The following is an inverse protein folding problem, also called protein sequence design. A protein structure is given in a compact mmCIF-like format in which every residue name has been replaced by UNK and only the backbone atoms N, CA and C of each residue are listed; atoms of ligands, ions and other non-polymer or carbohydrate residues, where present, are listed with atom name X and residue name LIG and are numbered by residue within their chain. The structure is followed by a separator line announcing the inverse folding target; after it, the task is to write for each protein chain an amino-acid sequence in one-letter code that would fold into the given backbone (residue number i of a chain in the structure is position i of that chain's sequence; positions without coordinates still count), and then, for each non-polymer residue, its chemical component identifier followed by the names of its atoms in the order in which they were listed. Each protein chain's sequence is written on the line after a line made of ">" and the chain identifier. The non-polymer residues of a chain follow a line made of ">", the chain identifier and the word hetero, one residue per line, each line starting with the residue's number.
data_IF_937059640383
#
_entry.id   IF_937059640383
#
_cell.length_a   1.000
_cell.length_b   1.000
_cell.length_c   1.000
_cell.angle_alpha   90.00
_cell.angle_beta   90.00
_cell.angle_gamma   90.00
#
_symmetry.space_group_name_H-M   'P 1'
#
loop_
_entity.id
_entity.type
_entity.pdbx_description
1 polymer ?
#
# COMPACT_ATOMS: atom_id res chain seq x y z
N UNK A 1 16.13 -10.20 -13.38
CA UNK A 1 15.06 -9.71 -13.04
C UNK A 1 14.58 -8.79 -12.27
N UNK A 2 13.29 -7.95 -12.42
CA UNK A 2 13.36 -7.06 -11.35
C UNK A 2 11.13 -7.47 -10.72
N UNK A 3 11.42 -6.91 -9.21
CA UNK A 3 10.69 -6.43 -8.33
C UNK A 3 9.92 -5.62 -8.09
N UNK A 4 8.81 -4.63 -8.77
CA UNK A 4 8.27 -3.58 -7.58
C UNK A 4 8.07 -3.58 -6.66
N UNK A 5 8.65 -3.05 -5.47
CA UNK A 5 8.20 -2.85 -4.36
C UNK A 5 7.47 -2.01 -3.94
N UNK A 6 6.11 -1.87 -3.47
CA UNK A 6 5.00 -0.78 -3.14
C UNK A 6 4.78 -1.31 -1.49
N UNK A 7 4.53 -0.20 -0.77
CA UNK A 7 4.33 -0.03 0.56
C UNK A 7 2.87 1.04 0.64
N UNK A 8 1.58 1.04 1.42
CA UNK A 8 1.25 1.99 1.59
C UNK A 8 1.03 2.10 2.96
N UNK A 9 0.46 3.49 3.46
CA UNK A 9 1.09 4.26 4.60
C UNK A 9 -0.48 4.74 4.71
N UNK A 10 -1.13 3.81 5.32
CA UNK A 10 -3.12 3.94 6.10
C UNK A 10 -2.97 4.22 7.07
N UNK A 11 -2.22 4.18 8.23
CA UNK A 11 -2.11 4.15 9.66
C UNK A 11 -0.80 5.10 10.13
N UNK A 12 -1.65 5.27 11.55
CA UNK A 12 -0.51 6.36 12.72
C UNK A 12 1.00 5.32 12.89
N UNK A 13 0.80 3.74 12.88
CA UNK A 13 2.22 3.21 13.03
C UNK A 13 2.25 2.97 11.87
N UNK A 14 2.07 2.96 10.55
CA UNK A 14 2.45 2.60 9.14
C UNK A 14 3.36 3.74 9.42
N UNK A 15 2.83 5.40 9.17
CA UNK A 15 3.77 6.46 9.73
C UNK A 15 4.53 6.61 10.32
N UNK A 16 5.03 6.19 11.59
CA UNK A 16 5.47 5.91 12.56
C UNK A 16 6.72 4.77 12.67
N UNK A 17 6.60 4.13 13.65
CA UNK A 17 7.67 2.99 13.75
C UNK A 17 7.29 1.98 12.70
N UNK A 18 6.67 1.84 12.12
CA UNK A 18 5.92 1.10 10.62
C UNK A 18 7.52 0.95 9.90
N UNK A 19 7.28 2.72 9.28
CA UNK A 19 8.25 3.22 8.55
C UNK A 19 9.80 3.39 8.89
N UNK A 20 9.39 3.35 9.98
CA UNK A 20 11.04 3.74 10.35
C UNK A 20 11.77 2.53 10.59
N UNK A 21 11.51 1.05 10.57
CA UNK A 21 12.00 0.07 10.63
C UNK A 21 12.17 -0.56 9.17
N UNK A 22 10.94 -0.43 8.43
CA UNK A 22 10.94 -1.01 6.89
C UNK A 22 12.00 -0.20 6.10
N UNK A 23 12.25 1.41 6.37
CA UNK A 23 13.23 2.11 5.75
C UNK A 23 14.90 1.18 6.27
N UNK A 24 15.09 1.05 7.43
CA UNK A 24 16.03 0.34 7.86
C UNK A 24 16.60 -1.16 6.77
N UNK A 25 15.26 -1.56 6.80
CA UNK A 25 15.76 -2.84 6.05
C UNK A 25 15.61 -2.26 4.39
N UNK A 26 15.37 -1.63 4.47
CA UNK A 26 15.13 -1.31 2.35
C UNK A 26 16.79 -0.79 1.80
N UNK A 27 17.25 -0.01 2.97
CA UNK A 27 18.53 0.60 3.12
C UNK A 27 19.64 -0.83 3.47
N UNK A 28 19.79 -1.44 4.29
CA UNK A 28 20.39 -2.61 4.33
C UNK A 28 20.56 -3.71 3.26
N UNK A 29 19.34 -4.13 2.41
CA UNK A 29 18.77 -4.25 1.33
C UNK A 29 19.74 -3.36 -0.36
N UNK A 30 19.70 -2.23 0.25
CA UNK A 30 19.73 -1.41 -1.44
C UNK A 30 18.53 -1.64 -1.98
N UNK A 31 17.39 -1.57 -1.40
CA UNK A 31 16.15 -2.01 -2.40
C UNK A 31 15.38 -0.38 -2.75
N UNK A 32 15.40 -0.20 -3.51
CA UNK A 32 14.20 0.68 -3.97
C UNK A 32 12.64 0.23 -4.30
N UNK A 33 12.19 1.11 -3.63
CA UNK A 33 10.35 1.05 -3.63
C UNK A 33 9.63 2.31 -3.50
N UNK A 34 8.42 2.15 -4.33
CA UNK A 34 7.35 2.88 -3.85
C UNK A 34 6.56 3.06 -3.11
N UNK A 35 6.64 4.44 -2.22
CA UNK A 35 5.65 4.46 -0.79
C UNK A 35 4.42 5.80 -1.16
N UNK A 36 3.36 5.05 -1.25
CA UNK A 36 1.88 5.81 -1.44
C UNK A 36 1.24 6.01 0.13
N UNK A 37 1.29 7.69 0.03
CA UNK A 37 1.04 8.15 1.51
C UNK A 37 -0.40 8.29 1.53
N UNK A 38 -1.25 8.03 2.05
CA UNK A 38 -2.62 8.74 2.58
C UNK A 38 -2.27 10.15 3.45
N UNK A 39 -2.69 10.67 2.67
CA UNK A 39 -2.22 12.76 2.66
C UNK A 39 -3.32 12.55 3.94
N UNK A 40 -4.50 12.26 3.97
CA UNK A 40 -5.47 12.69 4.96
C UNK A 40 -5.29 11.75 6.52
N UNK A 41 -7.16 11.88 6.79
CA UNK A 41 -7.03 10.53 8.07
C UNK A 41 -7.39 9.51 7.56
N UNK A 42 -6.98 8.01 8.47
CA UNK A 42 -6.72 6.82 8.64
C UNK A 42 -8.47 6.58 8.83
N UNK A 43 -9.13 7.06 10.04
CA UNK A 43 -10.28 6.47 10.07
C UNK A 43 -11.21 7.45 10.15
N UNK A 44 -12.54 7.10 9.84
CA UNK A 44 -13.98 7.95 9.72
C UNK A 44 -15.03 7.86 11.16
N UNK A 45 -14.85 9.11 11.68
CA UNK A 45 -16.13 8.85 12.85
C UNK A 45 -17.41 7.91 12.26
N UNK A 46 -17.80 8.71 11.43
CA UNK A 46 -19.22 8.38 10.83
C UNK A 46 -19.07 7.16 10.13
N UNK A 47 -18.11 6.37 10.15
CA UNK A 47 -17.87 4.79 9.38
C UNK A 47 -18.19 3.97 11.10
N UNK A 48 -17.11 4.62 12.31
CA UNK A 48 -17.38 4.16 13.36
C UNK A 48 -18.58 4.00 14.03
N UNK A 49 -19.59 5.03 13.85
CA UNK A 49 -21.21 5.25 14.73
C UNK A 49 -21.70 4.17 14.48
N UNK A 50 -21.12 3.91 12.75
CA UNK A 50 -22.06 2.89 11.74
C UNK A 50 -21.97 1.64 12.45
N UNK A 51 -20.83 1.69 12.11
CA UNK A 51 -20.34 -0.04 12.95
C UNK A 51 -20.81 -0.09 14.12
N UNK A 52 -20.63 0.78 15.26
CA UNK A 52 -21.08 0.35 16.36
C UNK A 52 -22.25 -0.69 16.36
N UNK A 53 -23.24 0.35 15.65
CA UNK A 53 -24.85 0.30 15.37
C UNK A 53 -25.25 -1.08 15.02
N UNK A 54 -24.49 -1.38 14.40
CA UNK A 54 -24.60 -2.16 13.30
C UNK A 54 -24.20 -3.96 14.11
N UNK A 55 -25.08 -4.70 14.83
CA UNK A 55 -24.94 -6.20 15.51
C UNK A 55 -24.34 -6.97 14.53
N UNK A 56 -23.16 -7.78 14.68
CA UNK A 56 -22.31 -8.83 13.87
C UNK A 56 -23.82 -9.67 12.95
N UNK A 57 -24.14 -9.68 12.33
CA UNK A 57 -25.06 -10.55 11.84
C UNK A 57 -23.97 -11.53 10.93
N UNK A 58 -23.27 -12.69 11.48
CA UNK A 58 -22.66 -13.45 10.89
C UNK A 58 -23.25 -13.97 10.01
N UNK A 59 -22.86 -13.56 8.98
CA UNK A 59 -23.46 -14.52 7.12
C UNK A 59 -22.37 -15.48 7.36
N UNK A 60 -23.17 -16.57 7.13
CA UNK A 60 -22.35 -17.73 7.11
C UNK A 60 -21.71 -18.05 5.45
N UNK A 61 -21.12 -18.67 5.48
CA UNK A 61 -20.31 -19.49 4.07
C UNK A 61 -19.54 -18.57 2.88
N UNK A 62 -18.33 -17.73 3.73
CA UNK A 62 -17.66 -17.05 3.15
C UNK A 62 -16.08 -17.69 3.33
N UNK A 63 -15.63 -17.98 2.20
CA UNK A 63 -14.00 -18.37 2.20
C UNK A 63 -13.64 -17.49 3.21
N UNK A 64 -12.51 -17.91 4.37
CA UNK A 64 -11.78 -17.90 5.52
C UNK A 64 -10.49 -16.72 4.90
N UNK A 65 -10.89 -15.42 5.29
CA UNK A 65 -9.76 -14.34 4.93
C UNK A 65 -8.84 -14.33 5.81
N UNK A 66 -7.32 -14.68 6.06
CA UNK A 66 -6.66 -14.96 6.39
C UNK A 66 -5.83 -13.33 6.40
N UNK A 67 -5.50 -12.93 7.52
CA UNK A 67 -5.00 -11.54 7.82
C UNK A 67 -4.68 -11.10 9.02
N UNK A 68 -3.60 -10.12 9.28
CA UNK A 68 -3.56 -9.67 10.85
C UNK A 68 -4.35 -8.58 11.09
N UNK A 69 -5.44 -8.79 12.42
CA UNK A 69 -5.98 -7.95 12.53
C UNK A 69 -5.61 -6.69 12.74
N UNK A 70 -6.58 -5.55 12.52
CA UNK A 70 -5.99 -4.15 13.01
C UNK A 70 -5.97 -3.54 14.53
N UNK A 71 -7.00 -4.56 15.49
CA UNK A 71 -5.85 -4.49 16.94
C UNK A 71 -4.70 -5.04 17.09
N UNK A 72 -4.54 -6.11 16.60
CA UNK A 72 -2.53 -6.76 16.31
C UNK A 72 -1.75 -5.73 15.72
N UNK A 73 -1.87 -5.26 14.44
CA UNK A 73 -1.34 -4.19 13.92
C UNK A 73 -1.17 -3.12 14.54
N UNK A 74 -2.51 -2.42 15.10
CA UNK A 74 -2.31 -1.09 16.06
C UNK A 74 -1.63 -1.48 16.97
N UNK A 75 -2.13 -1.98 17.87
CA UNK A 75 -2.16 -2.54 19.57
C UNK A 75 -3.01 -1.63 19.83
N UNK A 76 -3.43 -1.89 21.10
CA UNK A 76 -4.23 -0.92 22.12
C UNK A 76 -4.28 0.37 22.37
N UNK A 77 -3.56 0.76 22.56
CA UNK A 77 -2.54 1.79 22.93
C UNK A 77 -2.93 2.74 20.96
N UNK A 78 -2.30 1.67 20.04
CA UNK A 78 -2.36 2.67 18.98
C UNK A 78 -3.74 3.02 18.15
N UNK A 79 -4.55 1.63 18.96
CA UNK A 79 -5.84 2.49 18.48
C UNK A 79 -6.69 3.16 19.43
N UNK A 80 -6.62 3.33 20.50
CA UNK A 80 -7.00 4.17 21.01
C UNK A 80 -6.54 5.95 20.85
N UNK A 81 -5.29 5.94 20.32
CA UNK A 81 -4.79 6.91 19.73
C UNK A 81 -4.97 7.30 18.44
N UNK A 82 -5.39 6.43 17.52
CA UNK A 82 -6.02 7.00 16.57
C UNK A 82 -7.38 7.55 16.18
N UNK A 83 -8.19 6.67 17.64
CA UNK A 83 -9.57 7.07 17.54
C UNK A 83 -9.84 8.31 18.22
N UNK A 84 -8.93 8.77 19.26
CA UNK A 84 -9.07 9.95 20.05
C UNK A 84 -8.85 11.31 18.72
N UNK A 85 -7.36 11.12 18.33
CA UNK A 85 -6.58 12.12 17.50
C UNK A 85 -6.95 12.19 16.26
N UNK A 86 -6.82 10.93 15.86
CA UNK A 86 -7.20 10.86 14.16
C UNK A 86 -6.43 12.05 13.38
N UNK A 87 -4.84 11.97 13.53
CA UNK A 87 -4.08 12.82 12.85
C UNK A 87 -4.43 12.48 11.69
N UNK A 88 -3.48 13.97 10.52
CA UNK A 88 -2.86 13.54 8.91
C UNK A 88 -2.25 13.21 8.92
N UNK A 89 -1.80 11.84 7.76
CA UNK A 89 -1.01 10.64 8.10
C UNK A 89 0.30 11.37 7.48
N UNK A 90 0.05 12.18 6.09
CA UNK A 90 0.88 12.79 5.14
C UNK A 90 2.03 13.69 6.21
N UNK A 91 1.40 14.40 6.89
CA UNK A 91 1.76 15.75 7.89
C UNK A 91 3.15 14.81 9.01
N UNK A 92 2.59 13.42 9.13
CA UNK A 92 3.45 12.76 10.39
C UNK A 92 4.94 12.14 9.10
N UNK A 93 4.64 11.87 8.08
CA UNK A 93 5.68 11.47 7.39
C UNK A 93 6.65 12.06 7.18
N UNK A 94 6.39 13.72 6.85
CA UNK A 94 7.52 14.66 6.81
C UNK A 94 8.82 14.53 6.67
N UNK A 95 8.26 13.73 8.27
CA UNK A 95 10.10 14.00 8.91
C UNK A 95 11.23 12.84 8.47
N UNK A 96 10.56 12.03 7.23
CA UNK A 96 11.26 11.22 6.27
C UNK A 96 11.70 11.67 5.06
N UNK A 97 11.28 13.37 4.67
CA UNK A 97 11.58 13.84 3.75
C UNK A 97 13.19 13.02 2.81
N UNK A 98 14.19 13.81 3.95
CA UNK A 98 15.77 13.72 3.91
C UNK A 98 15.75 11.78 3.63
N UNK A 99 15.44 10.91 4.08
CA UNK A 99 15.71 10.00 4.05
C UNK A 99 15.13 9.02 3.18
N UNK A 100 13.92 9.31 2.43
CA UNK A 100 13.67 8.77 1.14
C UNK A 100 14.03 9.76 0.05
N UNK A 101 14.47 10.51 -0.07
CA UNK A 101 15.72 11.39 -0.73
C UNK A 101 17.12 10.20 -1.31
N UNK A 102 17.97 10.13 0.46
CA UNK A 102 18.99 9.16 0.90
C UNK A 102 19.06 8.03 -0.09
N UNK A 103 17.63 6.94 0.40
CA UNK A 103 16.96 5.84 -0.51
C UNK A 103 16.74 6.02 -2.03
N UNK A 104 16.59 6.66 -2.17
CA UNK A 104 15.81 6.53 -4.01
C UNK A 104 14.19 6.45 -3.64
N UNK A 105 13.71 6.37 -2.16
CA UNK A 105 12.38 6.30 -2.47
C UNK A 105 11.36 6.90 -3.08
N UNK A 106 10.93 6.10 -4.05
CA UNK A 106 9.52 6.74 -4.68
C UNK A 106 8.39 6.98 -3.72
N UNK A 107 7.87 8.69 -3.62
CA UNK A 107 6.28 8.90 -3.37
C UNK A 107 5.46 9.12 -4.05
N UNK A 108 4.11 8.33 -3.75
CA UNK A 108 2.55 8.84 -4.49
C UNK A 108 2.01 8.36 -3.44
N UNK A 109 0.91 9.11 -4.12
CA UNK A 109 -0.42 9.50 -3.43
C UNK A 109 -1.52 8.35 -2.94
N UNK A 110 -2.05 7.97 -2.14
CA UNK A 110 -2.90 6.85 -1.69
C UNK A 110 -4.06 7.48 -0.98
N UNK A 111 -4.65 7.39 -2.37
CA UNK A 111 -6.25 8.19 -2.00
C UNK A 111 -6.00 9.74 -1.51
N UNK A 112 -7.41 10.13 -0.54
CA UNK A 112 -8.13 11.38 -0.52
C UNK A 112 -7.88 12.04 1.21
N UNK A 113 -9.07 12.93 1.15
CA UNK A 113 -9.12 13.45 2.17
C UNK A 113 -9.10 12.25 3.81
N UNK A 114 -9.86 11.05 3.04
CA UNK A 114 -9.78 10.03 4.65
C UNK A 114 -10.07 9.07 3.61
N UNK A 115 -8.91 8.20 3.96
CA UNK A 115 -8.94 6.65 3.49
C UNK A 115 -9.87 5.36 3.73
N UNK A 116 -10.70 5.58 4.88
CA UNK A 116 -11.66 4.70 5.90
C UNK A 116 -12.77 5.12 4.67
N UNK A 117 -13.01 6.91 4.36
CA UNK A 117 -14.02 6.96 3.30
C UNK A 117 -14.32 6.65 2.13
N UNK A 118 -12.48 6.21 1.76
CA UNK A 118 -12.15 6.05 0.29
C UNK A 118 -12.68 4.58 -0.08
N UNK A 119 -12.53 3.93 0.85
CA UNK A 119 -12.74 2.47 1.21
C UNK A 119 -14.02 2.09 1.26
N UNK A 120 -14.82 2.66 1.66
CA UNK A 120 -16.48 2.27 1.98
C UNK A 120 -17.31 3.25 0.72
N UNK A 121 -16.96 4.44 0.28
CA UNK A 121 -17.61 4.85 -0.88
C UNK A 121 -16.83 5.29 -1.88
N UNK A 122 -15.74 5.43 -2.23
CA UNK A 122 -15.19 5.63 -3.39
C UNK A 122 -15.57 5.18 -4.37
N UNK A 123 -16.15 3.62 -5.01
CA UNK A 123 -16.81 3.11 -5.58
C UNK A 123 -17.83 3.90 -6.06
N UNK A 124 -18.74 4.76 -5.47
CA UNK A 124 -19.80 5.18 -5.47
C UNK A 124 -19.79 7.15 -5.54
N UNK A 125 -18.27 7.41 -5.35
CA UNK A 125 -17.81 8.80 -5.42
C UNK A 125 -18.97 9.25 -7.45
N UNK A 126 -19.22 10.65 -7.25
CA UNK A 126 -19.26 11.45 -8.64
C UNK A 126 -18.19 11.61 -9.18
N UNK A 127 -17.98 12.14 -10.38
CA UNK A 127 -16.70 12.35 -10.59
C UNK A 127 -16.24 13.84 -10.34
N UNK A 128 -17.13 14.88 -9.92
CA UNK A 128 -16.45 16.44 -9.19
C UNK A 128 -16.13 15.61 -7.73
N UNK A 129 -16.20 14.78 -6.83
CA UNK A 129 -16.53 14.36 -5.61
C UNK A 129 -14.66 13.55 -5.44
N UNK A 130 -14.64 12.21 -6.63
CA UNK A 130 -13.07 12.33 -7.25
C UNK A 130 -12.63 13.20 -7.86
N UNK A 131 -12.46 13.84 -7.99
CA UNK A 131 -12.01 14.93 -8.40
C UNK A 131 -11.45 15.63 -7.61
N UNK A 132 -12.20 16.63 -6.37
CA UNK A 132 -11.97 16.87 -5.56
C UNK A 132 -11.16 16.49 -4.33
N UNK A 133 -11.38 15.13 -4.20
CA UNK A 133 -10.45 14.12 -3.12
C UNK A 133 -9.34 14.07 -3.70
N UNK A 134 -9.01 13.81 -5.40
CA UNK A 134 -7.51 14.00 -5.45
C UNK A 134 -6.83 15.52 -5.55
N UNK A 135 -7.64 16.15 -5.98
CA UNK A 135 -6.67 17.89 -5.67
C UNK A 135 -6.58 17.79 -4.53
N UNK A 136 -7.49 17.36 -3.77
CA UNK A 136 -6.61 18.02 -2.13
C UNK A 136 -5.54 17.41 -1.80
N UNK A 137 -6.05 15.75 -1.95
CA UNK A 137 -4.55 15.48 -1.78
C UNK A 137 -3.07 15.57 -2.38
N UNK A 138 -3.93 15.97 -3.63
CA UNK A 138 -2.05 16.22 -4.90
C UNK A 138 -1.49 17.52 -4.09
N UNK A 139 -2.61 19.20 -3.95
CA UNK A 139 -1.97 19.81 -3.35
C UNK A 139 -1.30 19.67 -1.71
N UNK A 140 -1.82 19.11 -1.20
CA UNK A 140 -1.56 18.75 0.24
C UNK A 140 0.13 17.88 0.12
N UNK A 141 -0.05 16.77 -0.97
CA UNK A 141 1.59 16.44 -1.06
C UNK A 141 2.41 17.12 -1.59
N UNK A 142 2.14 18.08 -2.73
CA UNK A 142 3.21 18.88 -3.08
C UNK A 142 3.10 20.71 -1.93
N UNK A 143 2.18 20.59 -0.71
CA UNK A 143 2.82 21.44 0.09
C UNK A 143 3.68 20.73 0.88
N UNK A 144 3.65 19.46 1.25
CA UNK A 144 4.35 19.13 2.61
C UNK A 144 5.74 18.32 1.91
N UNK A 145 5.77 17.69 0.85
CA UNK A 145 6.62 17.15 0.08
C UNK A 145 7.73 18.48 -0.96
N UNK A 146 7.48 19.08 -1.34
CA UNK A 146 8.07 20.18 -1.94
C UNK A 146 7.89 20.11 -3.58
N UNK A 147 7.47 18.33 -3.89
CA UNK A 147 7.67 18.40 -5.34
C UNK A 147 5.78 17.65 -5.80
N UNK A 148 5.81 17.35 -6.82
CA UNK A 148 4.56 16.92 -7.56
C UNK A 148 4.58 14.99 -7.50
N UNK A 149 3.41 14.30 -6.69
CA UNK A 149 3.59 12.87 -6.96
C UNK A 149 3.67 12.01 -8.19
N UNK A 150 4.17 11.29 -8.80
CA UNK A 150 4.33 10.88 -10.17
C UNK A 150 3.06 9.69 -9.99
N UNK A 151 2.72 8.45 -8.89
CA UNK A 151 2.15 7.80 -8.96
C UNK A 151 0.85 8.00 -7.61
N UNK A 152 -0.09 7.20 -7.86
CA UNK A 152 -1.64 6.96 -7.66
C UNK A 152 -1.90 5.71 -7.33
N UNK A 153 -2.28 5.77 -6.17
CA UNK A 153 -3.22 4.34 -5.14
C UNK A 153 -4.37 4.87 -4.66
N UNK A 154 -5.04 3.81 -5.22
CA UNK A 154 -6.77 3.88 -4.53
C UNK A 154 -6.87 3.10 -3.55
N UNK A 155 -7.30 3.79 -1.99
CA UNK A 155 -7.60 2.85 -1.06
C UNK A 155 -7.98 1.72 -1.37
N UNK A 156 -7.54 0.31 -0.97
CA UNK A 156 -8.26 -1.09 -1.12
C UNK A 156 -9.15 -1.47 -2.46
N UNK A 157 -7.87 -0.36 -3.50
CA UNK A 157 -8.35 -1.15 -5.01
C UNK A 157 -9.72 -0.57 -5.43
N UNK A 158 -10.19 0.54 -4.56
CA UNK A 158 -11.06 1.33 -4.53
C UNK A 158 -11.52 2.30 -5.89
N UNK A 159 -11.43 1.66 -7.07
CA UNK A 159 -11.35 3.16 -7.78
C UNK A 159 -12.95 3.76 -8.56
N UNK A 160 -12.71 5.05 -8.22
CA UNK A 160 -13.79 5.62 -9.17
C UNK A 160 -14.34 6.07 -10.45
N UNK A 161 -15.92 6.23 -10.87
CA UNK A 161 -15.54 5.96 -12.26
C UNK A 161 -14.67 7.59 -12.66
N UNK A 162 -13.95 7.77 -14.19
CA UNK A 162 -13.14 8.78 -14.69
C UNK A 162 -11.58 8.77 -13.38
N UNK A 163 -11.32 7.63 -13.06
CA UNK A 163 -10.14 7.91 -11.76
C UNK A 163 -8.89 8.10 -13.06
N UNK A 164 -8.58 7.47 -14.27
CA UNK A 164 -7.72 7.94 -15.13
C UNK A 164 -7.52 9.18 -15.74
N UNK A 165 -8.35 9.92 -15.78
CA UNK A 165 -8.65 11.02 -16.70
C UNK A 165 -8.50 12.25 -15.20
N UNK A 166 -9.41 12.12 -14.35
CA UNK A 166 -8.84 12.83 -13.40
C UNK A 166 -7.05 13.03 -12.89
N UNK A 167 -6.90 11.64 -12.53
CA UNK A 167 -5.01 12.06 -12.64
C UNK A 167 -4.48 11.80 -13.55
N UNK A 168 -4.84 12.00 -15.22
CA UNK A 168 -3.83 12.72 -16.03
C UNK A 168 -3.83 14.24 -15.75
N UNK A 169 -5.02 14.83 -15.54
CA UNK A 169 -5.20 16.32 -15.11
C UNK A 169 -4.83 16.91 -13.89
N UNK A 170 -4.14 16.00 -13.15
CA UNK A 170 -3.55 16.64 -12.02
C UNK A 170 -1.66 16.28 -11.99
N UNK A 171 -1.39 15.41 -13.46
CA UNK A 171 -0.20 15.48 -14.12
C UNK A 171 0.39 13.72 -13.78
N UNK A 172 0.01 13.05 -12.89
CA UNK A 172 0.21 11.54 -12.58
C UNK A 172 1.04 11.07 -14.12
N UNK A 173 1.82 10.28 -13.87
CA UNK A 173 2.42 9.52 -14.53
C UNK A 173 1.75 8.00 -14.51
N UNK A 174 1.26 7.41 -13.79
CA UNK A 174 0.27 6.17 -13.50
C UNK A 174 -0.23 5.98 -12.26
N UNK A 175 -0.59 4.80 -12.18
CA UNK A 175 -1.63 4.31 -10.99
C UNK A 175 -1.01 2.98 -10.96
N UNK A 176 -1.72 2.37 -9.75
CA UNK A 176 -1.08 0.68 -9.18
C UNK A 176 -2.80 0.39 -8.43
N UNK A 177 -3.73 0.23 -9.19
CA UNK A 177 -5.28 0.07 -8.83
C UNK A 177 -5.82 -1.20 -9.21
N UNK A 178 -4.82 -2.22 -9.54
CA UNK A 178 -5.55 -3.66 -10.17
C UNK A 178 -4.52 -4.18 -9.29
N UNK A 179 -5.12 -5.76 -9.26
CA UNK A 179 -4.58 -6.90 -8.77
C UNK A 179 -4.66 -8.19 -9.65
N UNK A 180 -3.74 -8.68 -9.78
CA UNK A 180 -3.43 -10.56 -9.74
C UNK A 180 -3.57 -10.67 -11.42
N UNK A 181 -3.17 -9.54 -12.02
CA UNK A 181 -2.90 -9.27 -13.31
C UNK A 181 -1.91 -9.59 -13.63
N UNK A 182 -0.98 -9.76 -14.61
CA UNK A 182 0.56 -10.20 -14.64
C UNK A 182 1.27 -9.02 -15.27
N UNK A 183 0.64 -8.44 -16.07
CA UNK A 183 1.15 -7.26 -16.79
C UNK A 183 0.56 -5.70 -16.39
N UNK A 184 1.75 -4.79 -16.96
CA UNK A 184 0.92 -3.58 -16.75
C UNK A 184 -0.19 -3.09 -18.07
N UNK A 185 -1.11 -2.30 -17.72
CA UNK A 185 -1.79 -2.24 -18.23
C UNK A 185 -1.87 -0.52 -18.75
N UNK A 186 -0.96 -0.67 -20.80
CA UNK A 186 -1.15 0.51 -21.06
C UNK A 186 -1.93 0.84 -21.72
N UNK A 187 -2.84 1.81 -20.78
CA UNK A 187 -3.50 2.62 -21.10
C UNK A 187 -3.60 3.73 -21.23
N UNK A 188 -4.33 5.20 -21.30
CA UNK A 188 -3.67 6.54 -21.51
C UNK A 188 -2.89 6.95 -20.17
N UNK A 189 -3.06 6.23 -19.35
CA UNK A 189 -2.09 6.10 -18.02
C UNK A 189 -1.91 4.82 -17.58
N UNK A 190 -0.52 4.40 -17.93
CA UNK A 190 -0.31 2.94 -17.12
C UNK A 190 -0.78 2.56 -15.94
N UNK A 191 -1.39 1.76 -15.73
CA UNK A 191 -1.86 0.97 -14.48
C UNK A 191 -0.90 -0.34 -13.98
N UNK A 192 -0.14 0.11 -13.18
CA UNK A 192 0.78 -0.92 -12.63
C UNK A 192 -0.32 -2.30 -11.45
N UNK A 193 -0.31 -3.58 -12.19
CA UNK A 193 -0.48 -4.13 -11.10
C UNK A 193 0.08 -4.28 -10.22
N UNK A 194 -0.63 -4.93 -9.21
CA UNK A 194 0.10 -5.75 -7.57
C UNK A 194 -0.25 -7.16 -8.20
N UNK A 195 0.68 -8.16 -8.12
CA UNK A 195 0.06 -9.27 -7.79
C UNK A 195 1.04 -10.42 -7.36
N UNK A 196 2.20 -10.26 -6.87
CA UNK A 196 2.80 -11.48 -6.06
C UNK A 196 2.01 -10.86 -4.63
N UNK A 197 0.83 -10.85 -4.63
CA UNK A 197 -0.62 -11.28 -3.24
C UNK A 197 -1.37 -12.55 -3.28
N UNK A 198 -1.46 -12.57 -2.08
CA UNK A 198 -2.43 -13.53 -1.33
C UNK A 198 -4.02 -13.44 -1.88
N UNK A 199 -4.38 -14.57 -1.51
CA UNK A 199 -6.28 -14.43 -1.58
C UNK A 199 -6.91 -13.29 -1.16
N UNK A 200 -7.73 -12.58 -1.79
CA UNK A 200 -8.68 -11.26 -1.80
C UNK A 200 -7.61 -10.14 -1.56
N UNK A 201 -6.67 -10.18 -2.24
CA UNK A 201 -5.86 -8.93 -2.26
C UNK A 201 -4.97 -8.67 -1.27
N UNK A 202 -4.88 -9.50 -0.09
CA UNK A 202 -4.18 -9.42 1.13
C UNK A 202 -3.01 -9.04 0.50
N UNK A 203 -1.64 -8.54 1.42
CA UNK A 203 0.09 -8.85 1.09
C UNK A 203 0.27 -10.20 1.37
N UNK A 204 0.98 -10.77 0.48
CA UNK A 204 1.44 -12.44 0.31
C UNK A 204 2.04 -12.44 1.69
N UNK A 205 2.87 -12.14 2.11
CA UNK A 205 3.63 -12.25 3.57
C UNK A 205 2.70 -12.78 4.65
N UNK A 206 2.08 -11.40 4.47
CA UNK A 206 0.88 -11.33 5.36
C UNK A 206 -0.34 -12.43 5.59
N UNK A 207 -0.40 -12.63 4.29
CA UNK A 207 -1.68 -14.19 4.08
C UNK A 207 -1.42 -14.90 4.75
N UNK A 208 0.23 -15.33 4.21
CA UNK A 208 1.28 -16.83 5.05
C UNK A 208 1.80 -16.77 6.28
N UNK A 209 1.91 -16.11 7.13
CA UNK A 209 2.16 -15.72 8.14
C UNK A 209 0.73 -15.72 8.98
N UNK A 210 -0.25 -15.29 8.67
CA UNK A 210 -1.84 -15.78 9.62
C UNK A 210 -2.13 -16.88 8.97
N UNK A 211 -1.60 -17.58 8.29
CA UNK A 211 -2.02 -19.16 8.07
C UNK A 211 -1.27 -19.63 9.43
N UNK A 212 0.03 -18.99 9.40
CA UNK A 212 0.92 -20.02 10.50
C UNK A 212 2.09 -20.25 9.47
N UNK A 213 2.29 -20.32 8.68
CA UNK A 213 3.18 -20.82 8.00
C UNK A 213 4.65 -20.03 8.05
N UNK A 214 5.92 -20.61 8.34
CA UNK A 214 7.20 -20.36 8.61
C UNK A 214 8.10 -19.25 7.70
N UNK A 215 8.89 -18.25 8.33
CA UNK A 215 8.87 -17.53 7.21
C UNK A 215 9.84 -17.90 6.01
N UNK A 216 10.82 -19.02 5.92
CA UNK A 216 11.12 -19.09 5.18
C UNK A 216 10.79 -19.82 3.87
N UNK A 217 9.57 -20.61 4.49
CA UNK A 217 8.66 -21.46 3.36
C UNK A 217 7.66 -20.51 3.02
N UNK A 218 7.26 -19.13 3.29
CA UNK A 218 6.49 -18.44 3.37
C UNK A 218 6.96 -17.14 2.07
N UNK A 219 8.29 -16.68 2.03
CA UNK A 219 9.51 -16.35 1.40
C UNK A 219 9.92 -17.19 0.06
N UNK A 220 9.49 -18.56 0.16
CA UNK A 220 9.98 -18.95 -1.18
C UNK A 220 8.87 -19.36 -1.98
N UNK A 221 7.11 -19.37 -1.44
CA UNK A 221 6.12 -19.41 -2.13
C UNK A 221 6.35 -17.99 -2.88
N UNK A 222 6.51 -16.98 -2.21
CA UNK A 222 6.35 -15.42 -2.16
C UNK A 222 7.36 -15.38 -3.58
N UNK A 223 8.60 -15.84 -3.39
CA UNK A 223 9.64 -15.93 -4.37
C UNK A 223 9.02 -16.22 -5.54
N UNK A 224 8.55 -18.04 -5.82
CA UNK A 224 8.20 -18.51 -6.65
C UNK A 224 7.04 -18.09 -7.43
N UNK A 225 6.19 -17.05 -7.15
CA UNK A 225 5.45 -16.23 -7.66
C UNK A 225 5.78 -15.33 -8.28
N UNK A 226 6.90 -14.73 -7.70
CA UNK A 226 7.64 -13.49 -8.55
C UNK A 226 8.37 -14.05 -9.62
N UNK A 227 8.64 -15.63 -9.64
CA UNK A 227 9.15 -15.97 -10.52
C UNK A 227 8.77 -16.47 -11.70
N UNK A 228 7.49 -16.86 -11.43
CA UNK A 228 6.62 -17.70 -12.65
C UNK A 228 5.49 -16.23 -13.30
N UNK A 229 5.37 -15.15 -12.63
CA UNK A 229 4.88 -14.30 -13.07
C UNK A 229 6.10 -13.57 -14.09
N UNK A 230 7.41 -13.11 -13.50
CA UNK A 230 8.62 -13.61 -14.48
C UNK A 230 8.62 -13.90 -15.87
N UNK A 231 8.87 -15.03 -15.60
CA UNK A 231 9.03 -16.37 -16.89
C UNK A 231 7.56 -15.81 -17.76
N UNK A 232 6.72 -15.55 -17.25
CA UNK A 232 5.72 -15.47 -17.90
C UNK A 232 5.32 -13.77 -18.42
N UNK A 233 6.51 -13.31 -18.98
CA UNK A 233 6.67 -12.31 -19.39
C UNK A 233 5.79 -10.90 -18.58
N UNK A 234 5.64 -11.52 -17.58
CA UNK A 234 4.98 -10.55 -16.29
C UNK A 234 5.94 -9.58 -15.90
N UNK A 235 5.64 -8.19 -15.28
CA UNK A 235 6.21 -7.70 -14.37
C UNK A 235 5.94 -8.15 -12.46
N UNK A 236 6.44 -9.16 -11.69
CA UNK A 236 6.04 -9.22 -10.52
C UNK A 236 6.28 -7.53 -9.70
N UNK A 237 4.75 -7.72 -9.02
CA UNK A 237 5.08 -6.31 -7.88
C UNK A 237 4.25 -7.16 -6.74
N UNK A 238 5.52 -6.56 -5.81
CA UNK A 238 5.11 -7.10 -4.05
C UNK A 238 4.49 -5.87 -3.60
N UNK A 239 3.42 -6.30 -2.57
CA UNK A 239 3.06 -5.26 -2.16
C UNK A 239 2.87 -5.58 -0.42
N UNK A 240 2.55 -4.39 0.09
CA UNK A 240 2.94 -4.24 1.86
C UNK A 240 2.45 -3.24 2.57
N UNK A 241 2.42 -3.22 3.80
CA UNK A 241 2.14 -2.28 4.72
C UNK A 241 3.25 -1.98 5.98
N UNK A 242 3.77 -0.94 5.92
CA UNK A 242 4.78 -0.11 6.81
C UNK A 242 4.87 -1.26 7.73
N UNK A 243 3.55 -1.12 8.78
CA UNK A 243 3.38 -1.75 10.23
C UNK A 243 3.41 -3.35 10.19
N UNK A 244 3.05 -3.89 9.15
CA UNK A 244 3.08 -5.24 9.11
C UNK A 244 4.87 -5.75 8.91
N UNK A 245 5.01 -5.10 7.33
CA UNK A 245 6.53 -5.81 6.89
C UNK A 245 7.71 -5.10 7.65
N UNK A 246 7.21 -3.99 7.92
CA UNK A 246 8.17 -3.16 8.91
C UNK A 246 8.56 -3.25 10.65
N UNK A 247 7.43 -4.02 10.89
CA UNK A 247 6.94 -4.47 12.74
C UNK A 247 6.76 -5.15 12.69
N UNK A 248 5.37 -6.23 12.18
CA UNK A 248 5.38 -7.31 12.84
C UNK A 248 5.25 -8.89 12.50
N UNK A 249 6.23 -8.67 11.13
CA UNK A 249 6.34 -9.80 10.20
C UNK A 249 8.34 -9.54 9.76
N UNK A 250 9.02 -8.47 10.29
CA UNK A 250 9.73 -8.32 9.64
C UNK A 250 10.78 -9.28 8.92
N UNK A 251 11.63 -10.22 9.89
CA UNK A 251 11.58 -11.56 9.59
C UNK A 251 10.85 -11.70 8.46
N UNK A 252 10.15 -11.95 8.30
CA UNK A 252 9.35 -12.24 7.07
C UNK A 252 9.83 -11.33 5.74
N UNK A 253 9.46 -10.34 5.84
CA UNK A 253 10.36 -9.60 4.63
C UNK A 253 11.61 -9.45 4.14
N UNK A 254 12.63 -9.88 5.29
CA UNK A 254 13.70 -9.68 5.45
C UNK A 254 14.13 -10.69 4.77
N UNK A 255 13.54 -12.14 4.76
CA UNK A 255 14.29 -13.44 3.87
C UNK A 255 13.46 -13.61 2.80
N UNK A 256 12.50 -12.58 2.21
CA UNK A 256 12.20 -12.72 0.85
C UNK A 256 12.92 -11.69 0.26
N UNK A 257 13.88 -10.90 0.87
CA UNK A 257 14.43 -9.94 0.26
C UNK A 257 15.35 -10.52 -0.15
N UNK A 258 16.23 -11.14 0.86
CA UNK A 258 17.39 -12.28 1.07
C UNK A 258 16.76 -13.29 -0.36
N UNK A 259 16.31 -14.15 -0.32
CA UNK A 259 15.64 -15.08 -1.13
C UNK A 259 15.30 -14.62 -2.54
N UNK A 260 14.68 -13.47 -3.17
CA UNK A 260 14.74 -12.63 -4.10
C UNK A 260 16.19 -12.25 -4.82
N UNK A 261 16.55 -11.80 -3.84
CA UNK A 261 18.13 -11.31 -4.59
C UNK A 261 19.02 -12.75 -4.79
N UNK A 262 19.04 -13.57 -4.23
CA UNK A 262 19.71 -15.13 -4.59
C UNK A 262 19.42 -15.57 -5.98
N UNK A 263 17.97 -15.24 -5.90
CA UNK A 263 17.92 -15.58 -7.09
C UNK A 263 17.63 -14.57 -8.54
N UNK A 264 18.38 -13.89 -8.45
CA UNK A 264 18.58 -12.47 -9.49
C UNK A 264 17.86 -11.47 -9.60
N UNK A 265 16.71 -11.36 -8.43
CA UNK A 265 15.95 -10.13 -8.75
C UNK A 265 16.88 -8.90 -8.23
N UNK A 266 16.28 -7.58 -8.88
CA UNK A 266 16.55 -6.29 -8.18
C UNK A 266 15.13 -5.57 -8.00
N UNK A 267 15.34 -5.05 -7.05
CA UNK A 267 13.99 -4.14 -6.40
C UNK A 267 14.15 -2.80 -6.93
N UNK A 268 12.92 -2.31 -7.40
CA UNK A 268 12.83 -0.78 -7.93
C UNK A 268 11.63 -0.22 -7.37
N UNK A 269 11.19 0.89 -7.65
CA UNK A 269 9.99 1.35 -7.90
C UNK A 269 9.51 1.23 -8.55
N UNK A 270 8.10 1.62 -8.56
CA UNK A 270 7.00 1.39 -9.64
C UNK A 270 7.26 2.69 -10.89
N UNK A 271 7.29 3.51 -10.29
CA UNK A 271 8.17 4.72 -11.75
C UNK A 271 9.30 4.32 -12.57
N UNK A 272 10.05 3.01 -12.16
CA UNK A 272 11.45 2.62 -13.00
C UNK A 272 10.34 1.33 -13.56
N UNK A 273 9.02 1.07 -13.19
CA UNK A 273 8.68 -0.30 -14.29
C UNK A 273 7.67 0.41 -15.64
N UNK A 274 7.89 1.93 -15.63
CA UNK A 274 7.47 2.23 -17.30
C UNK A 274 7.84 2.96 -17.96
#
# INVERSE_FOLDING_TARGET
>A
MQIGLRFDIDSVIDATIGLENLLKILEEYSAKATIFVNMGKSISRRILIKRIGRKKNNVGGGEQIFKIGVTKKLGPKGVLKTIIFNPVIGKMVKKYTNRFNELNIELGVHGGRNHAEWQHFGKNFTLEKAESEIEWSTNNFRKIFGFSPQGFSAPRFVVPNGLESILKKFGYKYHSDICEVNNIIKNELPNIPVNVVGKHTVPILEWYAAQGIDCKDASRRAVRKAEEIAKNGGVPVFYGHPSVEGKLISDYFIQFLKDSANKGFKFVSLGELI
#
